data_IF_841472318489
#
_entry.id   IF_841472318489
#
_cell.length_a   1.000
_cell.length_b   1.000
_cell.length_c   1.000
_cell.angle_alpha   90.00
_cell.angle_beta   90.00
_cell.angle_gamma   90.00
#
_symmetry.space_group_name_H-M   'P 1'
#
loop_
_entity.id
_entity.type
_entity.pdbx_description
1 polymer ?
#
# COMPACT_ATOMS: atom_id res chain seq x y z
N UNK A 1 12.36 -1.87 5.27
CA UNK A 1 11.97 -0.53 5.80
C UNK A 1 12.62 0.46 5.96
N UNK A 2 13.93 0.05 6.25
CA UNK A 2 15.01 0.60 7.06
C UNK A 2 15.24 1.79 6.12
N UNK A 3 15.58 1.87 4.60
CA UNK A 3 15.34 3.07 3.88
C UNK A 3 13.99 3.82 4.03
N UNK A 4 13.16 3.08 3.94
CA UNK A 4 11.77 4.30 4.05
C UNK A 4 12.47 4.83 5.67
N UNK A 5 12.10 4.08 6.29
CA UNK A 5 12.41 4.96 7.47
C UNK A 5 13.21 6.38 7.71
N UNK A 6 14.80 5.83 7.19
CA UNK A 6 15.88 6.93 6.75
C UNK A 6 15.23 7.79 6.03
N UNK A 7 14.01 8.35 5.13
CA UNK A 7 13.75 9.05 4.53
C UNK A 7 12.63 9.75 5.08
N UNK A 8 12.20 9.49 6.50
CA UNK A 8 11.28 10.19 7.41
C UNK A 8 9.78 10.21 7.12
N UNK A 9 9.77 8.53 6.49
CA UNK A 9 8.41 8.35 5.68
C UNK A 9 7.54 7.90 7.08
N UNK A 10 6.32 8.16 7.61
CA UNK A 10 5.42 7.89 8.71
C UNK A 10 4.81 6.25 7.96
N UNK A 11 5.46 5.24 8.26
CA UNK A 11 4.89 3.84 8.13
C UNK A 11 3.75 3.79 8.26
N UNK A 12 3.36 3.87 9.73
CA UNK A 12 1.97 3.96 10.48
C UNK A 12 0.89 4.41 10.01
N UNK A 13 1.03 5.57 9.73
CA UNK A 13 -0.10 6.69 9.06
C UNK A 13 -0.20 6.14 7.87
N UNK A 14 0.78 5.40 6.50
CA UNK A 14 0.51 5.06 5.47
C UNK A 14 -0.29 3.27 5.82
N UNK A 15 -0.24 2.74 6.70
CA UNK A 15 -0.63 1.61 7.15
C UNK A 15 -2.22 1.81 7.49
N UNK A 16 -2.73 2.72 7.75
CA UNK A 16 -3.72 3.52 8.73
C UNK A 16 -4.47 3.68 7.34
N UNK A 17 -3.95 4.42 6.42
CA UNK A 17 -5.12 4.58 5.18
C UNK A 17 -4.76 3.67 4.28
N UNK A 18 -4.01 2.24 4.34
CA UNK A 18 -4.14 1.01 3.72
C UNK A 18 -5.15 0.42 4.35
N UNK A 19 -5.43 0.43 5.53
CA UNK A 19 -6.56 -0.20 6.34
C UNK A 19 -7.91 0.31 6.33
N UNK A 20 -7.77 1.41 5.72
CA UNK A 20 -9.11 2.77 5.90
C UNK A 20 -9.61 2.94 4.25
N UNK A 21 -9.16 1.69 3.42
CA UNK A 21 -9.18 1.55 2.18
C UNK A 21 -8.68 2.68 1.13
N UNK A 22 -8.33 3.83 1.81
CA UNK A 22 -7.56 4.86 1.24
C UNK A 22 -6.25 4.34 0.56
N UNK A 23 -6.52 3.76 -1.03
CA UNK A 23 -5.53 3.05 -2.10
C UNK A 23 -4.14 3.91 -2.20
N UNK A 24 -4.20 5.45 -2.09
CA UNK A 24 -3.61 6.31 -2.40
C UNK A 24 -3.72 6.54 -4.05
N UNK A 25 -2.56 6.65 -4.21
CA UNK A 25 -2.21 7.26 -5.88
C UNK A 25 -2.65 6.19 -7.32
N UNK A 26 -3.37 5.21 -6.72
CA UNK A 26 -3.96 4.36 -7.78
C UNK A 26 -4.84 4.85 -8.20
N UNK A 27 -4.78 4.38 -10.25
CA UNK A 27 -6.02 4.97 -10.69
C UNK A 27 -7.60 4.23 -10.62
N UNK A 28 -8.76 5.07 -11.01
CA UNK A 28 -9.50 4.26 -11.01
C UNK A 28 -9.66 2.82 -11.20
N UNK A 29 -8.98 2.20 -12.09
CA UNK A 29 -9.70 0.66 -12.35
C UNK A 29 -8.97 -0.03 -10.96
N UNK A 30 -7.78 0.15 -10.81
CA UNK A 30 -7.00 -0.39 -9.51
C UNK A 30 -7.96 0.26 -8.11
N UNK A 31 -7.97 1.16 -8.02
CA UNK A 31 -9.08 1.55 -6.95
C UNK A 31 -10.11 0.66 -6.70
N UNK A 32 -10.74 0.18 -7.84
CA UNK A 32 -12.16 -0.36 -8.20
C UNK A 32 -11.54 -1.91 -7.59
N UNK A 33 -10.80 -2.25 -8.34
CA UNK A 33 -10.47 -3.73 -7.97
C UNK A 33 -10.05 -3.85 -6.31
N UNK A 34 -9.03 -3.14 -5.55
CA UNK A 34 -8.84 -2.98 -4.16
C UNK A 34 -10.51 -3.05 -3.48
N UNK A 35 -11.48 -2.28 -3.85
CA UNK A 35 -12.52 -2.07 -3.48
C UNK A 35 -13.27 -3.54 -3.43
N UNK A 36 -13.32 -4.13 -4.67
CA UNK A 36 -14.10 -5.51 -4.58
C UNK A 36 -13.13 -6.58 -4.02
N UNK A 37 -11.91 -6.47 -3.95
CA UNK A 37 -10.86 -7.51 -2.98
C UNK A 37 -11.20 -7.21 -1.36
N UNK A 38 -11.73 -6.13 -0.97
CA UNK A 38 -12.10 -5.86 0.41
C UNK A 38 -13.25 -6.96 0.67
N UNK A 39 -14.27 -7.14 -0.25
CA UNK A 39 -15.29 -7.94 -0.02
C UNK A 39 -15.18 -9.75 -0.17
N UNK A 40 -13.93 -9.58 -1.55
CA UNK A 40 -13.63 -11.32 -1.36
C UNK A 40 -12.86 -11.82 -0.62
N UNK A 41 -11.96 -10.79 -0.01
CA UNK A 41 -10.73 -11.36 0.81
C UNK A 41 -9.06 -11.04 -0.12
N UNK A 42 -9.53 -11.12 -1.60
CA UNK A 42 -8.31 -11.31 -2.37
C UNK A 42 -7.21 -10.05 -1.77
N UNK A 43 -5.74 -9.98 -2.81
CA UNK A 43 -4.92 -9.24 -2.65
C UNK A 43 -5.46 -7.82 -2.26
N UNK A 44 -4.59 -7.22 -1.72
CA UNK A 44 -5.33 -5.48 -1.86
C UNK A 44 -3.88 -4.63 -2.04
N UNK A 45 -3.34 -3.81 -3.10
CA UNK A 45 -2.22 -3.14 -3.10
C UNK A 45 -2.84 -1.31 -2.80
N UNK A 46 -1.62 -0.78 -2.03
CA UNK A 46 -1.74 0.64 -2.24
C UNK A 46 -0.73 0.81 -2.70
N UNK A 47 -0.49 2.46 -3.41
CA UNK A 47 0.39 3.07 -3.77
C UNK A 47 0.90 4.37 -3.35
N UNK A 48 1.58 5.05 -2.27
CA UNK A 48 1.74 6.07 -1.37
C UNK A 48 3.06 7.07 -2.05
N UNK A 49 2.86 8.19 -2.98
CA UNK A 49 4.16 9.13 -2.95
C UNK A 49 4.15 9.59 -1.93
N UNK A 50 5.46 8.99 -1.77
CA UNK A 50 5.71 10.14 -0.32
C UNK A 50 6.62 11.15 -0.41
N UNK A 51 7.78 11.28 -1.57
CA UNK A 51 8.55 11.60 -1.85
C UNK A 51 8.57 12.11 -3.79
N UNK A 52 8.79 13.45 -4.17
CA UNK A 52 8.78 13.49 -5.70
C UNK A 52 9.17 12.43 -6.50
N UNK A 53 10.59 11.64 -6.14
CA UNK A 53 10.50 10.41 -6.77
C UNK A 53 10.07 9.44 -6.04
N UNK A 54 9.85 9.24 -5.05
CA UNK A 54 9.82 7.71 -4.35
C UNK A 54 8.13 6.96 -3.97
N UNK A 55 8.18 6.08 -4.13
CA UNK A 55 6.14 6.04 -3.74
C UNK A 55 6.51 4.54 -2.84
N UNK A 56 5.61 4.35 -2.59
CA UNK A 56 5.69 3.06 -1.24
C UNK A 56 4.58 2.57 -1.75
N UNK A 57 4.83 0.99 -1.60
CA UNK A 57 3.70 -0.19 -1.41
C UNK A 57 3.48 -0.76 -0.37
N UNK A 58 2.15 -1.05 -0.23
CA UNK A 58 1.92 -1.51 0.45
C UNK A 58 1.00 -2.98 0.26
N UNK A 59 1.24 -3.90 0.02
CA UNK A 59 0.05 -5.53 -0.19
C UNK A 59 -0.41 -6.23 0.84
N UNK A 60 -1.22 -6.07 1.63
CA UNK A 60 -2.03 -7.21 1.87
C UNK A 60 -2.60 -9.04 1.25
N UNK A 61 -1.93 -9.81 1.34
CA UNK A 61 -1.98 -11.03 0.81
C UNK A 61 -3.50 -11.58 0.70
N UNK A 62 -3.86 -12.44 -0.10
CA UNK A 62 -5.02 -12.85 -0.19
C UNK A 62 -5.45 -13.52 1.48
N UNK A 63 -6.45 -13.57 1.53
CA UNK A 63 -6.86 -14.59 2.87
C UNK A 63 -6.24 -13.10 4.09
N UNK A 64 -5.79 -12.02 4.04
CA UNK A 64 -4.95 -11.51 4.83
C UNK A 64 -4.40 -12.22 5.88
N UNK A 65 -3.16 -12.75 5.14
CA UNK A 65 -2.49 -13.54 5.60
C UNK A 65 -1.49 -12.68 6.51
N UNK A 66 -1.01 -11.64 5.18
CA UNK A 66 0.48 -10.83 5.71
C UNK A 66 0.08 -9.50 5.41
N UNK A 67 0.65 -8.25 5.04
CA UNK A 67 0.63 -6.93 5.00
C UNK A 67 2.32 -6.50 4.98
N UNK A 68 2.35 -6.58 4.53
CA UNK A 68 4.22 -6.39 3.11
C UNK A 68 4.40 -4.43 2.95
N UNK A 69 5.23 -3.82 3.72
CA UNK A 69 5.31 -2.40 3.12
C UNK A 69 7.14 -2.66 2.48
N UNK A 70 7.09 -2.05 1.39
CA UNK A 70 8.49 -1.63 0.48
C UNK A 70 8.13 -1.01 -0.62
N UNK A 71 9.21 -0.68 -1.33
CA UNK A 71 10.03 0.40 -1.96
C UNK A 71 9.50 -0.78 -3.32
N UNK A 72 8.84 -0.13 -4.56
CA UNK A 72 8.76 -0.50 -5.89
C UNK A 72 9.72 -1.06 -5.90
N UNK A 73 11.18 -0.80 -6.12
CA UNK A 73 12.48 -1.29 -6.60
C UNK A 73 13.12 -2.42 -5.23
N UNK A 74 12.49 -2.90 -4.74
CA UNK A 74 12.36 -3.87 -3.75
C UNK A 74 11.05 -5.45 -3.94
N UNK A 75 10.41 -4.59 -4.97
CA UNK A 75 9.34 -5.83 -5.44
C UNK A 75 10.41 -6.92 -6.80
#
# INVERSE_FOLDING_TARGET
>A
MDQIERQGIDVAALIVRHLMGDWGDMDGHDRAHNDHALLTGSRLLSAYRVTATETVWIITETGRTETTVLLPSEY
#
